data_IF_734918492483
#
_entry.id   IF_734918492483
#
_cell.length_a   1.000
_cell.length_b   1.000
_cell.length_c   1.000
_cell.angle_alpha   90.00
_cell.angle_beta   90.00
_cell.angle_gamma   90.00
#
_symmetry.space_group_name_H-M   'P 1'
#
loop_
_entity.id
_entity.type
_entity.pdbx_description
1 polymer ?
#
# COMPACT_ATOMS: atom_id res chain seq x y z
N UNK A 1 -0.39 -7.51 10.12
CA UNK A 1 0.61 -6.93 8.88
C UNK A 1 -0.72 -6.46 7.54
N UNK A 2 -0.22 -5.03 6.95
CA UNK A 2 -1.20 -4.71 6.35
C UNK A 2 -1.51 -5.36 4.93
N UNK A 3 -2.89 -5.10 4.21
CA UNK A 3 -3.86 -5.60 4.02
C UNK A 3 -3.70 -5.19 2.24
N UNK A 4 -3.93 -5.67 1.29
CA UNK A 4 -4.29 -4.51 0.09
C UNK A 4 -4.89 -3.48 0.02
N UNK A 5 -5.73 -2.88 0.35
CA UNK A 5 -6.78 -2.14 1.33
C UNK A 5 -5.79 -1.00 2.52
N UNK A 6 -4.97 -1.73 3.27
CA UNK A 6 -4.07 -0.57 3.38
C UNK A 6 -3.26 -0.30 3.07
N UNK A 7 -2.45 -0.94 1.69
CA UNK A 7 -1.75 -0.53 0.71
C UNK A 7 -2.32 0.66 -0.05
N UNK A 8 -3.22 0.83 -0.96
CA UNK A 8 -3.90 1.73 -1.30
C UNK A 8 -4.45 2.49 -0.36
N UNK A 9 -4.69 2.99 0.76
CA UNK A 9 -5.14 3.84 1.43
C UNK A 9 -3.76 4.96 1.84
N UNK A 10 -2.20 3.85 2.06
CA UNK A 10 -1.09 4.51 2.19
C UNK A 10 -0.77 4.84 1.05
N UNK A 11 -0.84 4.54 -0.02
CA UNK A 11 -0.97 5.34 -1.21
C UNK A 11 -1.44 6.52 -2.11
N UNK A 12 -2.99 6.79 -1.42
CA UNK A 12 -3.80 7.50 -1.33
C UNK A 12 -3.42 9.05 -0.27
N UNK A 13 -2.79 8.69 0.93
CA UNK A 13 -2.46 9.43 1.83
C UNK A 13 -1.03 9.96 1.38
N UNK A 14 -0.06 9.49 0.69
CA UNK A 14 1.22 10.09 0.15
C UNK A 14 0.39 10.90 -1.48
N UNK A 15 -0.52 10.57 -1.86
CA UNK A 15 -0.83 11.67 -3.29
C UNK A 15 -1.83 12.75 -2.33
N UNK A 16 -2.22 12.39 -1.02
CA UNK A 16 -2.97 13.66 -0.68
C UNK A 16 -1.55 14.27 0.24
N UNK A 17 -0.61 13.84 0.82
CA UNK A 17 0.69 15.01 1.17
C UNK A 17 1.33 15.19 -0.29
N UNK A 18 1.39 14.09 -1.40
CA UNK A 18 2.33 15.03 -2.30
C UNK A 18 1.56 16.51 -2.95
N UNK A 19 0.08 16.28 -2.75
CA UNK A 19 -0.51 18.07 -2.64
C UNK A 19 -0.77 19.28 -2.15
N UNK A 20 -0.31 18.94 -0.80
CA UNK A 20 -0.19 19.96 0.21
C UNK A 20 1.37 20.43 0.29
N UNK A 21 2.09 19.53 -0.16
CA UNK A 21 3.95 19.61 -0.65
C UNK A 21 4.20 20.03 -1.57
N UNK A 22 4.77 21.56 -1.46
CA UNK A 22 5.26 22.96 -2.64
C UNK A 22 5.95 21.76 -3.93
N UNK A 23 6.10 21.83 -4.93
CA UNK A 23 6.73 21.61 -6.09
C UNK A 23 8.06 21.46 -6.03
N UNK A 24 8.69 20.05 -6.08
CA UNK A 24 9.68 19.61 -5.50
C UNK A 24 10.39 18.41 -5.87
N UNK A 25 11.49 18.17 -5.47
CA UNK A 25 11.90 16.43 -5.57
C UNK A 25 10.92 15.57 -4.07
N UNK A 26 11.08 16.32 -3.01
CA UNK A 26 9.75 15.72 -2.04
C UNK A 26 8.52 15.26 -2.70
N UNK A 27 7.65 16.02 -3.31
CA UNK A 27 6.63 15.73 -4.33
C UNK A 27 6.79 14.54 -5.07
N UNK A 28 7.90 14.68 -5.76
CA UNK A 28 7.74 13.79 -6.55
C UNK A 28 8.14 12.05 -6.40
N UNK A 29 8.82 12.17 -5.24
CA UNK A 29 9.21 11.27 -3.95
C UNK A 29 7.94 10.22 -3.13
N UNK A 30 6.78 11.88 -3.08
CA UNK A 30 6.03 10.96 -2.12
C UNK A 30 4.51 10.31 -3.40
N UNK A 31 4.82 11.01 -4.81
CA UNK A 31 4.01 10.61 -5.58
C UNK A 31 4.69 9.18 -6.68
N UNK A 32 5.60 8.85 -6.14
CA UNK A 32 6.60 7.50 -6.73
C UNK A 32 6.15 6.68 -5.89
N UNK A 33 6.45 7.06 -4.72
CA UNK A 33 6.02 6.32 -3.95
C UNK A 33 4.65 5.88 -3.56
N UNK A 34 3.49 6.64 -3.78
CA UNK A 34 2.24 6.34 -3.98
C UNK A 34 2.10 5.39 -5.02
N UNK A 35 2.95 5.28 -6.19
CA UNK A 35 2.92 4.45 -7.23
C UNK A 35 3.50 3.19 -7.02
N UNK A 36 4.26 2.80 -6.09
CA UNK A 36 4.91 2.03 -5.57
C UNK A 36 4.19 1.07 -4.54
N UNK A 37 2.92 2.11 -3.95
CA UNK A 37 2.29 1.26 -2.77
C UNK A 37 0.69 0.89 -3.85
N UNK A 38 0.82 1.34 -4.57
CA UNK A 38 -0.21 1.07 -5.63
C UNK A 38 -0.19 -0.56 -6.54
N UNK A 39 0.83 -0.47 -6.78
CA UNK A 39 1.32 -1.97 -7.63
C UNK A 39 1.94 -2.93 -6.93
N UNK A 40 2.08 -2.38 -5.21
CA UNK A 40 2.10 -3.59 -4.29
C UNK A 40 0.37 -4.15 -3.73
N UNK A 41 -0.07 -2.91 -4.00
CA UNK A 41 -1.57 -3.70 -3.94
C UNK A 41 -2.36 -4.57 -4.28
N UNK A 42 -2.07 -3.88 -6.05
CA UNK A 42 -2.69 -4.76 -6.93
C UNK A 42 -1.61 -5.74 -6.73
N UNK A 43 -0.61 -6.52 -6.61
CA UNK A 43 -0.28 -7.59 -6.71
C UNK A 43 -0.38 -8.29 -5.78
N UNK A 44 -0.48 -7.86 -4.32
CA UNK A 44 -1.31 -8.38 -2.94
C UNK A 44 -2.75 -8.91 -3.36
N UNK A 45 -3.74 -7.90 -3.62
CA UNK A 45 -4.93 -8.17 -4.04
C UNK A 45 -5.00 -9.76 -5.14
N UNK A 46 -4.21 -9.31 -6.41
CA UNK A 46 -3.86 -10.43 -7.44
C UNK A 46 -3.42 -11.91 -6.56
N UNK A 47 -2.10 -11.90 -5.74
CA UNK A 47 -2.02 -12.77 -5.19
C UNK A 47 -2.86 -13.17 -4.07
N UNK A 48 -3.95 -12.77 -2.96
CA UNK A 48 -4.65 -13.07 -2.49
C UNK A 48 -6.02 -13.50 -2.66
N UNK A 49 -6.17 -13.15 -4.05
CA UNK A 49 -7.50 -14.51 -4.76
C UNK A 49 -7.10 -15.35 -5.64
N UNK A 50 -5.58 -15.31 -5.83
CA UNK A 50 -5.55 -16.92 -6.09
C UNK A 50 -4.61 -17.79 -4.79
N UNK A 51 -4.09 -17.08 -4.01
CA UNK A 51 -3.96 -17.93 -2.65
C UNK A 51 -4.82 -17.09 -1.60
N UNK A 52 -5.58 -17.44 -0.93
CA UNK A 52 -6.10 -16.83 0.10
C UNK A 52 -5.50 -17.52 1.28
N UNK A 53 -4.59 -18.59 1.53
CA UNK A 53 -3.42 -18.34 2.44
C UNK A 53 -3.06 -17.62 2.34
N UNK A 54 -2.03 -16.68 1.58
CA UNK A 54 -1.31 -15.29 1.73
C UNK A 54 -2.22 -14.30 2.06
N UNK A 55 -3.69 -14.21 2.32
CA UNK A 55 -4.00 -13.41 3.26
C UNK A 55 -3.75 -13.42 4.29
N UNK A 56 -2.70 -12.66 4.71
CA UNK A 56 -2.21 -12.41 6.32
C UNK A 56 -3.24 -12.05 7.16
N UNK A 57 -3.76 -11.57 7.02
CA UNK A 57 -4.67 -10.93 7.93
C UNK A 57 -5.40 -12.17 8.43
N UNK A 58 -5.56 -13.33 8.50
CA UNK A 58 -5.73 -14.53 9.99
C UNK A 58 -4.59 -15.07 10.69
N UNK A 59 -2.99 -14.29 9.89
CA UNK A 59 -1.53 -15.27 10.52
C UNK A 59 -1.48 -14.46 11.49
N UNK A 60 -1.64 -13.09 11.96
CA UNK A 60 -1.40 -12.48 13.24
C UNK A 60 -1.85 -13.32 14.84
N UNK A 61 -2.78 -13.79 14.57
CA UNK A 61 -3.48 -14.37 15.39
C UNK A 61 -2.72 -15.71 16.84
N UNK A 62 -1.42 -15.48 15.73
CA UNK A 62 -0.65 -16.84 16.88
C UNK A 62 0.70 -16.84 17.11
N UNK A 63 1.13 -15.59 17.74
CA UNK A 63 1.95 -15.66 18.68
C UNK A 63 1.44 -15.13 20.07
N UNK A 64 0.96 -15.57 21.04
CA UNK A 64 0.63 -15.38 22.55
C UNK A 64 1.16 -16.65 23.16
#
# INVERSE_FOLDING_TARGET
MKTASEYRKHAEECRVLARQVPEGEQREQLLEMARTWESLAETREGLVRNHPELDTAKSAKKER
#
